data_IF_364871888412
#
_entry.id   IF_364871888412
#
_cell.length_a   1.000
_cell.length_b   1.000
_cell.length_c   1.000
_cell.angle_alpha   90.00
_cell.angle_beta   90.00
_cell.angle_gamma   90.00
#
_symmetry.space_group_name_H-M   'P 1'
#
loop_
_entity.id
_entity.type
_entity.pdbx_description
1 polymer ?
#
# COMPACT_ATOMS: atom_id res chain seq x y z
N UNK A 1 42.61 15.69 21.16
CA UNK A 1 41.23 16.49 20.36
C UNK A 1 40.65 15.43 19.96
N UNK A 2 39.10 15.03 21.06
CA UNK A 2 38.70 13.66 20.96
C UNK A 2 37.26 14.10 19.89
N UNK A 3 37.96 13.55 18.61
CA UNK A 3 36.35 13.96 17.61
C UNK A 3 35.52 12.94 17.65
N UNK A 4 34.75 13.34 18.49
CA UNK A 4 33.22 13.62 18.64
C UNK A 4 32.53 13.19 17.44
N UNK A 5 32.14 12.38 16.69
CA UNK A 5 31.58 11.93 15.29
C UNK A 5 30.11 11.54 15.61
N UNK A 6 29.44 12.62 14.82
CA UNK A 6 27.76 12.94 15.47
C UNK A 6 26.75 11.59 15.01
N UNK A 7 27.20 11.18 13.46
CA UNK A 7 26.35 9.69 13.17
C UNK A 7 27.83 9.46 12.06
N UNK A 8 27.66 8.21 11.99
CA UNK A 8 28.69 7.07 10.93
C UNK A 8 27.26 7.16 9.69
N UNK A 9 26.33 6.99 9.54
CA UNK A 9 25.68 6.84 8.26
C UNK A 9 24.05 7.57 8.43
N UNK A 10 23.59 8.31 7.91
CA UNK A 10 22.64 8.77 7.69
C UNK A 10 21.60 8.21 6.29
N UNK A 11 20.29 7.50 6.77
CA UNK A 11 19.11 6.50 5.42
C UNK A 11 18.96 8.19 5.21
N UNK A 12 18.64 8.39 3.82
CA UNK A 12 17.81 9.08 3.16
C UNK A 12 16.79 8.65 1.90
N UNK A 13 15.37 8.63 3.29
CA UNK A 13 14.26 7.96 2.48
C UNK A 13 13.40 8.98 1.97
N UNK A 14 12.56 8.90 0.53
CA UNK A 14 11.37 10.00 0.39
C UNK A 14 12.12 10.85 -0.44
N UNK A 15 13.39 10.72 -1.26
CA UNK A 15 13.66 12.14 -2.30
C UNK A 15 13.26 11.68 -3.56
N UNK A 16 12.73 12.36 -4.44
CA UNK A 16 12.21 12.06 -5.62
C UNK A 16 13.90 11.67 -6.86
N UNK A 17 13.42 11.32 -7.51
CA UNK A 17 14.61 10.29 -8.18
C UNK A 17 15.07 12.03 -9.35
N UNK A 18 14.42 12.92 -9.22
CA UNK A 18 14.97 14.21 -9.59
C UNK A 18 14.95 15.72 -9.09
N UNK A 19 16.25 15.56 -8.17
CA UNK A 19 16.89 16.78 -7.23
C UNK A 19 16.72 18.09 -8.00
N UNK A 20 15.32 18.70 -7.26
CA UNK A 20 15.74 20.02 -7.52
C UNK A 20 16.27 20.76 -6.38
N UNK A 21 16.66 22.13 -7.16
CA UNK A 21 17.67 22.51 -5.92
C UNK A 21 16.58 23.37 -5.01
N UNK A 22 16.88 23.44 -3.45
CA UNK A 22 15.70 24.33 -2.89
C UNK A 22 16.01 25.86 -2.80
N UNK A 23 15.08 26.21 -3.87
CA UNK A 23 15.60 28.19 -3.92
C UNK A 23 14.90 28.73 -2.81
N UNK A 24 14.59 28.45 -1.61
CA UNK A 24 13.59 29.09 -0.43
C UNK A 24 13.91 28.08 0.89
N UNK A 25 14.12 27.71 1.38
CA UNK A 25 14.32 27.50 2.91
C UNK A 25 13.73 28.82 3.71
N UNK A 26 12.30 29.10 3.23
CA UNK A 26 11.70 30.01 4.16
C UNK A 26 12.25 29.77 5.97
N UNK A 27 12.85 30.72 6.20
CA UNK A 27 13.80 31.59 6.95
C UNK A 27 12.56 30.70 8.72
N UNK A 28 11.80 30.06 8.16
CA UNK A 28 10.73 30.39 9.79
C UNK A 28 10.96 28.26 9.80
N UNK A 29 11.55 27.20 9.30
CA UNK A 29 11.99 26.14 9.50
C UNK A 29 10.69 25.03 9.25
N UNK A 30 9.57 25.82 8.90
CA UNK A 30 8.14 24.93 9.05
C UNK A 30 7.98 24.51 7.71
N UNK A 31 8.82 25.26 6.24
CA UNK A 31 8.34 24.77 4.99
C UNK A 31 9.17 24.30 4.57
N UNK A 32 9.53 22.71 4.45
CA UNK A 32 10.14 22.00 3.87
C UNK A 32 9.09 21.98 2.87
N UNK A 33 9.44 22.33 1.70
CA UNK A 33 8.43 22.18 0.33
C UNK A 33 8.53 20.08 0.43
N UNK A 34 7.26 19.95 0.45
CA UNK A 34 6.94 18.86 1.16
C UNK A 34 6.93 17.82 -0.78
N UNK A 35 8.17 17.07 -0.55
CA UNK A 35 8.27 16.35 -1.50
C UNK A 35 7.16 15.22 -1.92
N UNK A 36 6.02 15.20 -0.77
CA UNK A 36 4.84 13.90 -1.08
C UNK A 36 3.64 14.58 -0.78
N UNK A 37 3.48 15.07 -1.74
CA UNK A 37 1.98 16.06 -2.02
C UNK A 37 0.73 14.84 -2.62
N UNK A 38 0.87 13.28 -1.79
CA UNK A 38 0.35 12.46 -1.62
C UNK A 38 -0.33 12.07 -0.53
N UNK A 39 -1.47 12.42 -0.21
CA UNK A 39 -2.46 12.06 1.04
C UNK A 39 -1.67 10.42 1.29
N UNK A 40 -1.55 9.59 2.90
CA UNK A 40 -1.45 8.65 3.18
C UNK A 40 -2.26 7.48 2.04
N UNK A 41 -2.10 6.29 2.38
CA UNK A 41 -3.32 5.34 2.13
C UNK A 41 -4.14 5.21 3.35
N UNK A 42 -5.13 4.69 3.06
CA UNK A 42 -5.97 4.98 4.23
C UNK A 42 -7.38 3.76 4.34
N UNK A 43 -7.95 2.96 3.15
CA UNK A 43 -8.14 1.73 2.83
C UNK A 43 -7.58 1.03 1.62
N UNK A 44 -7.96 0.04 1.93
CA UNK A 44 -7.74 -1.34 0.53
C UNK A 44 -9.19 -2.02 0.73
N UNK A 45 -9.33 -2.39 -0.87
CA UNK A 45 -10.57 -3.19 -1.28
C UNK A 45 -10.23 -3.79 -2.40
N UNK A 46 -11.00 -5.06 -2.59
CA UNK A 46 -10.62 -6.00 -4.17
C UNK A 46 -11.81 -6.13 -4.49
N UNK A 47 -11.43 -6.04 -5.34
CA UNK A 47 -12.54 -6.32 -6.82
C UNK A 47 -12.57 -7.49 -7.77
N UNK A 48 -13.48 -7.90 -8.03
CA UNK A 48 -13.56 -8.70 -8.98
C UNK A 48 -14.23 -8.46 -10.46
N UNK A 49 -13.23 -8.30 -11.51
CA UNK A 49 -13.79 -6.75 -12.33
C UNK A 49 -14.53 -7.83 -13.13
N UNK A 50 -13.80 -9.29 -13.68
CA UNK A 50 -14.66 -10.15 -14.11
C UNK A 50 -15.94 -10.35 -13.80
N UNK A 51 -16.10 -10.21 -12.90
CA UNK A 51 -18.05 -10.36 -12.20
C UNK A 51 -18.57 -9.12 -11.92
N UNK A 52 -18.34 -8.32 -12.61
CA UNK A 52 -18.61 -6.70 -12.94
C UNK A 52 -18.75 -5.69 -11.36
N UNK A 53 -17.66 -6.12 -10.85
CA UNK A 53 -17.24 -5.73 -9.68
C UNK A 53 -16.56 -4.00 -10.06
N UNK A 54 -17.00 -2.50 -9.52
CA UNK A 54 -16.11 -1.86 -9.86
C UNK A 54 -15.13 -0.58 -9.11
N UNK A 55 -14.18 -0.21 -9.13
CA UNK A 55 -13.69 0.62 -8.09
C UNK A 55 -14.41 1.63 -7.63
N UNK A 56 -14.53 1.51 -5.86
CA UNK A 56 -15.38 2.28 -5.53
C UNK A 56 -15.09 3.68 -5.42
N UNK A 57 -15.74 4.51 -5.15
CA UNK A 57 -15.84 5.94 -5.04
C UNK A 57 -14.62 6.56 -4.50
N UNK A 58 -13.92 7.35 -4.93
CA UNK A 58 -12.74 7.43 -3.80
C UNK A 58 -11.64 7.07 -3.62
N UNK A 59 -11.66 5.96 -4.54
CA UNK A 59 -10.80 4.41 -4.61
C UNK A 59 -9.91 4.41 -6.25
N UNK A 60 -8.46 4.34 -5.99
CA UNK A 60 -7.88 4.19 -7.28
C UNK A 60 -7.37 2.48 -7.26
N UNK A 61 -7.74 1.95 -8.62
CA UNK A 61 -7.37 0.47 -8.90
C UNK A 61 -6.06 0.53 -9.39
N UNK A 62 -5.16 -0.42 -8.86
CA UNK A 62 -3.85 -1.00 -9.51
C UNK A 62 -4.55 -2.11 -10.79
N UNK A 63 -4.58 -1.53 -11.73
CA UNK A 63 -4.56 -2.52 -13.04
C UNK A 63 -3.73 -2.65 -13.55
N UNK A 64 -2.32 -2.00 -13.38
CA UNK A 64 -0.93 -2.00 -13.68
C UNK A 64 -0.09 -2.71 -12.92
N UNK A 65 1.09 -3.27 -13.44
CA UNK A 65 2.01 -3.41 -13.00
C UNK A 65 2.85 -2.15 -12.97
N UNK A 66 3.86 -1.62 -12.36
CA UNK A 66 4.88 -1.00 -13.01
C UNK A 66 5.71 -1.03 -14.32
N UNK A 67 6.28 -2.28 -14.47
CA UNK A 67 6.40 -2.10 -16.62
C UNK A 67 5.44 -3.05 -17.31
N UNK A 68 4.06 -2.27 -17.03
CA UNK A 68 2.80 -1.88 -17.74
C UNK A 68 2.19 -3.55 -17.97
N UNK A 69 2.15 -4.51 -17.06
CA UNK A 69 2.16 -5.60 -17.06
C UNK A 69 0.70 -5.74 -16.32
N UNK A 70 -0.90 -6.91 -15.94
CA UNK A 70 -1.81 -6.73 -16.09
C UNK A 70 -1.61 -7.15 -14.24
N UNK A 71 -2.01 -6.01 -13.39
CA UNK A 71 -1.76 -6.31 -11.85
C UNK A 71 -2.71 -7.09 -11.49
N UNK A 72 -3.33 -8.21 -11.88
CA UNK A 72 -4.22 -9.12 -11.87
C UNK A 72 -3.42 -10.50 -10.29
N UNK A 73 -4.26 -10.34 -9.14
CA UNK A 73 -3.56 -11.53 -8.37
C UNK A 73 -3.77 -12.40 -8.88
N UNK A 74 -4.34 -12.74 -9.44
CA UNK A 74 -4.99 -14.28 -9.78
C UNK A 74 -4.46 -14.63 -10.82
N UNK A 75 -3.44 -13.77 -11.69
CA UNK A 75 -2.44 -13.97 -12.95
C UNK A 75 -2.64 -15.58 -13.12
N UNK A 76 -2.55 -15.72 -14.75
CA UNK A 76 -2.14 -17.31 -14.71
C UNK A 76 -3.21 -18.38 -14.88
N UNK A 77 -4.54 -17.75 -14.26
CA UNK A 77 -5.59 -18.50 -14.50
C UNK A 77 -6.74 -18.03 -15.60
N UNK A 78 -7.02 -19.11 -16.57
CA UNK A 78 -7.87 -18.67 -17.77
C UNK A 78 -9.55 -18.47 -16.99
N UNK A 79 -9.47 -19.45 -16.05
CA UNK A 79 -11.07 -19.79 -15.66
C UNK A 79 -11.12 -19.26 -14.30
N UNK A 80 -10.72 -18.47 -13.55
CA UNK A 80 -9.95 -17.99 -12.15
C UNK A 80 -10.87 -16.31 -12.56
N UNK A 81 -12.03 -15.81 -11.79
CA UNK A 81 -12.46 -14.15 -11.92
C UNK A 81 -10.65 -13.61 -11.66
N UNK A 82 -10.70 -12.54 -12.94
CA UNK A 82 -9.40 -11.21 -12.63
C UNK A 82 -9.80 -10.53 -11.04
N UNK A 83 -8.94 -10.42 -10.27
CA UNK A 83 -8.42 -9.48 -9.28
C UNK A 83 -7.82 -8.18 -9.07
N UNK A 84 -8.71 -7.53 -8.50
CA UNK A 84 -7.48 -6.10 -8.64
C UNK A 84 -7.52 -5.39 -7.21
N UNK A 85 -6.47 -5.06 -6.77
CA UNK A 85 -6.40 -4.51 -5.49
C UNK A 85 -7.03 -2.91 -5.98
N UNK A 86 -7.46 -2.30 -4.67
CA UNK A 86 -8.08 -0.79 -5.14
C UNK A 86 -7.56 -0.11 -3.58
N UNK A 87 -7.20 0.54 -3.50
CA UNK A 87 -6.68 1.88 -2.33
C UNK A 87 -7.26 3.28 -2.04
N UNK A 88 -7.46 3.25 -1.35
CA UNK A 88 -7.82 5.20 -1.18
C UNK A 88 -7.01 6.03 0.08
N UNK A 89 -6.65 7.16 -0.64
CA UNK A 89 -5.82 8.12 0.02
C UNK A 89 -6.37 8.69 0.94
N UNK A 90 -6.43 9.82 1.85
CA UNK A 90 -6.87 10.83 2.50
C UNK A 90 -6.41 11.23 3.88
N UNK A 91 -6.91 11.99 4.43
CA UNK A 91 -6.56 12.51 5.67
C UNK A 91 -7.69 12.29 6.89
N UNK A 92 -9.30 12.15 6.25
CA UNK A 92 -10.34 11.97 6.90
C UNK A 92 -10.17 10.69 7.97
N UNK A 93 -9.14 10.08 8.02
CA UNK A 93 -9.19 8.65 8.63
C UNK A 93 -7.80 8.42 8.97
N UNK A 94 -7.50 7.36 10.38
CA UNK A 94 -6.04 7.22 10.34
C UNK A 94 -5.83 5.80 9.40
N UNK A 95 -4.50 6.59 9.05
CA UNK A 95 -3.44 5.48 7.86
C UNK A 95 -3.43 4.44 7.89
N UNK A 96 -3.35 3.57 7.08
CA UNK A 96 -2.57 1.97 7.31
C UNK A 96 -1.34 2.03 7.25
N UNK A 97 -0.79 1.09 8.37
CA UNK A 97 0.60 1.60 9.01
C UNK A 97 1.18 0.11 8.32
N UNK A 98 0.15 -0.86 8.28
CA UNK A 98 0.47 -2.28 7.04
C UNK A 98 0.32 -2.95 6.29
N UNK A 99 0.43 -3.34 5.29
CA UNK A 99 -0.63 -3.97 4.21
C UNK A 99 0.21 -5.58 4.15
N UNK A 100 -0.76 -6.67 4.48
CA UNK A 100 -0.03 -7.80 4.70
C UNK A 100 -0.57 -9.17 3.67
N UNK A 101 -0.29 -10.18 3.25
CA UNK A 101 -0.82 -10.95 3.19
C UNK A 101 -0.80 -12.36 4.03
N UNK A 102 -2.24 -13.39 4.44
CA UNK A 102 -2.44 -14.17 5.10
C UNK A 102 -3.06 -15.64 4.37
N UNK A 103 -2.59 -16.90 4.75
CA UNK A 103 -2.49 -18.03 4.15
C UNK A 103 -3.54 -18.53 5.39
N UNK A 104 -4.70 -19.22 4.82
CA UNK A 104 -5.44 -19.59 5.79
C UNK A 104 -5.30 -20.69 5.90
N UNK A 105 -5.21 -20.78 7.70
CA UNK A 105 -4.71 -22.37 8.91
C UNK A 105 -3.00 -22.19 8.33
N UNK A 106 -2.29 -21.05 7.75
CA UNK A 106 -0.57 -21.73 8.20
C UNK A 106 -0.36 -20.26 9.12
N UNK A 107 -0.70 -19.51 9.11
CA UNK A 107 -0.46 -18.18 10.03
C UNK A 107 -0.97 -17.29 11.06
N UNK A 108 -0.75 -16.94 11.99
CA UNK A 108 -1.58 -15.89 12.85
C UNK A 108 -0.92 -14.45 12.52
N UNK A 109 -1.86 -14.32 12.47
CA UNK A 109 -2.35 -12.33 11.85
C UNK A 109 -1.56 -12.01 13.13
N UNK A 110 -1.21 -10.15 13.25
CA UNK A 110 -1.19 -10.04 14.70
C UNK A 110 -2.58 -9.34 15.03
N UNK A 111 -2.44 -8.93 16.23
CA UNK A 111 -3.79 -8.94 17.00
C UNK A 111 -4.53 -7.75 16.53
N UNK A 112 -4.02 -6.71 15.87
CA UNK A 112 -4.45 -5.25 15.38
C UNK A 112 -4.54 -5.54 13.98
N UNK A 113 -4.45 -6.88 13.45
CA UNK A 113 -4.94 -7.36 12.15
C UNK A 113 -6.27 -6.69 11.87
N UNK A 114 -6.71 -6.68 10.56
CA UNK A 114 -7.93 -6.88 9.69
C UNK A 114 -7.68 -7.80 8.61
N UNK A 115 -8.85 -8.59 8.65
CA UNK A 115 -8.88 -9.18 6.85
C UNK A 115 -9.57 -8.59 6.05
N UNK A 116 -9.53 -8.62 4.82
CA UNK A 116 -10.04 -8.26 3.78
C UNK A 116 -10.80 -9.23 3.51
N UNK A 117 -12.00 -9.40 4.19
CA UNK A 117 -12.64 -10.85 3.80
C UNK A 117 -13.34 -10.99 2.62
N UNK A 118 -13.85 -9.96 2.52
CA UNK A 118 -15.11 -9.77 1.13
C UNK A 118 -14.18 -8.57 -0.33
N UNK A 119 -15.33 -8.46 -1.06
CA UNK A 119 -14.80 -7.77 -2.37
C UNK A 119 -15.86 -6.95 -2.34
N UNK A 120 -15.86 -5.67 -2.82
CA UNK A 120 -16.43 -4.50 -2.76
C UNK A 120 -18.14 -5.13 -3.33
N UNK A 121 -18.07 -5.92 -4.34
CA UNK A 121 -19.43 -7.33 -4.12
C UNK A 121 -19.68 -8.13 -3.06
N UNK A 122 -19.29 -7.86 -2.11
CA UNK A 122 -19.57 -8.74 -0.80
C UNK A 122 -19.29 -10.42 -1.09
N UNK A 123 -18.26 -10.53 -1.89
CA UNK A 123 -17.79 -11.92 -2.12
C UNK A 123 -17.20 -12.22 -1.41
N UNK A 124 -16.15 -13.66 -1.44
CA UNK A 124 -15.36 -13.93 -0.94
C UNK A 124 -13.93 -13.36 -1.05
N UNK A 125 -12.92 -12.34 -0.71
CA UNK A 125 -11.93 -11.69 -1.25
C UNK A 125 -10.37 -12.80 -1.27
N UNK A 126 -10.94 -13.83 -1.63
CA UNK A 126 -9.59 -15.05 -2.21
C UNK A 126 -8.66 -14.31 -3.24
N UNK A 127 -8.08 -13.84 -2.73
CA UNK A 127 -6.55 -13.48 -4.11
C UNK A 127 -5.56 -14.79 -4.72
N UNK A 128 -6.08 -15.86 -4.47
CA UNK A 128 -5.95 -17.34 -4.97
C UNK A 128 -6.42 -18.02 -5.96
N UNK A 129 -6.23 -19.03 -6.98
CA UNK A 129 -6.67 -19.42 -8.23
C UNK A 129 -6.59 -20.81 -7.61
N UNK A 130 -6.59 -21.42 -6.58
CA UNK A 130 -6.91 -22.62 -6.25
C UNK A 130 -8.41 -22.38 -4.95
N UNK A 131 -7.98 -23.81 -4.76
CA UNK A 131 -8.55 -24.19 -3.11
C UNK A 131 -8.59 -23.48 -1.75
N UNK A 132 -7.10 -23.25 -1.79
CA UNK A 132 -6.56 -22.87 -0.58
C UNK A 132 -7.15 -21.18 -0.67
N UNK A 133 -6.83 -20.76 0.45
CA UNK A 133 -8.06 -19.26 0.85
C UNK A 133 -6.87 -18.18 1.11
N UNK A 134 -6.14 -17.28 0.74
CA UNK A 134 -5.22 -16.11 0.36
C UNK A 134 -6.29 -15.27 0.64
N UNK A 135 -5.72 -13.77 1.88
CA UNK A 135 -6.49 -13.07 2.03
C UNK A 135 -5.35 -11.55 1.98
N UNK A 136 -5.87 -10.47 1.73
CA UNK A 136 -5.10 -9.56 2.16
C UNK A 136 -5.50 -8.96 3.57
N UNK A 137 -4.24 -8.25 4.50
CA UNK A 137 -4.68 -8.12 5.95
C UNK A 137 -4.23 -6.69 5.78
N UNK A 138 -4.51 -5.77 6.11
CA UNK A 138 -4.47 -4.18 7.04
C UNK A 138 -4.06 -4.03 8.62
N UNK A 139 -3.42 -3.06 8.75
CA UNK A 139 -3.25 -2.55 10.17
C UNK A 139 -3.25 -1.17 9.64
N UNK A 140 -4.38 -0.34 10.92
CA UNK A 140 -4.96 0.65 10.84
C UNK A 140 -3.78 1.65 12.00
N UNK A 141 -3.17 2.84 11.70
CA UNK A 141 -2.67 3.52 12.66
C UNK A 141 -4.16 3.71 13.86
N UNK A 142 -3.11 3.07 15.20
CA UNK A 142 -4.17 3.95 16.49
C UNK A 142 -4.17 5.62 16.74
N UNK A 143 -5.44 5.84 17.20
CA UNK A 143 -5.22 7.13 17.82
C UNK A 143 -4.33 8.00 18.24
N UNK A 144 -3.42 7.19 19.23
CA UNK A 144 -2.42 7.37 19.87
C UNK A 144 -1.08 7.71 19.32
N UNK A 145 -0.91 6.59 17.82
CA UNK A 145 0.53 7.34 17.22
C UNK A 145 1.07 8.33 16.94
N UNK A 146 2.02 8.37 17.55
CA UNK A 146 3.04 9.80 17.20
C UNK A 146 2.93 10.30 16.09
N UNK A 147 2.79 11.53 15.41
CA UNK A 147 2.37 12.48 14.22
C UNK A 147 3.60 11.65 13.08
N UNK A 148 5.19 11.73 13.46
CA UNK A 148 6.16 10.98 12.99
C UNK A 148 6.39 9.31 12.67
N UNK A 149 5.44 8.80 12.65
CA UNK A 149 4.85 7.10 12.27
C UNK A 149 5.12 7.23 10.82
N UNK A 150 6.07 5.83 10.64
CA UNK A 150 6.20 5.31 9.31
C UNK A 150 4.45 4.96 8.87
N UNK A 151 4.06 5.20 7.86
CA UNK A 151 2.68 4.67 7.30
C UNK A 151 2.85 4.17 5.52
N UNK A 152 1.50 3.73 5.15
CA UNK A 152 1.56 3.28 3.64
C UNK A 152 1.63 4.26 3.29
N UNK A 153 2.15 4.46 2.34
CA UNK A 153 1.54 5.79 1.21
C UNK A 153 1.95 5.70 -0.41
N UNK A 154 2.25 4.21 -0.53
CA UNK A 154 1.95 4.03 -1.94
C UNK A 154 2.09 2.31 -1.96
N UNK A 155 1.07 1.54 -3.07
CA UNK A 155 0.82 0.44 -3.32
C UNK A 155 1.31 -0.44 -4.99
N UNK A 156 2.15 -1.15 -4.62
CA UNK A 156 2.50 -1.58 -6.32
C UNK A 156 2.47 -3.54 -6.32
N UNK A 157 1.41 -3.49 -7.57
CA UNK A 157 1.81 -4.87 -7.37
C UNK A 157 3.15 -5.12 -9.02
N UNK A 158 3.84 -6.71 -8.03
CA UNK A 158 4.79 -7.08 -8.83
C UNK A 158 4.30 -8.48 -9.20
N UNK A 159 4.89 -8.87 -10.69
CA UNK A 159 4.75 -10.11 -11.40
C UNK A 159 5.98 -10.91 -11.21
N UNK A 160 7.14 -11.33 -9.92
CA UNK A 160 7.64 -11.43 -9.67
C UNK A 160 7.98 -12.89 -10.95
N UNK A 161 6.96 -13.67 -11.58
CA UNK A 161 7.20 -14.82 -12.46
C UNK A 161 7.47 -14.02 -13.95
N UNK A 162 7.69 -12.92 -14.01
CA UNK A 162 7.90 -12.09 -15.12
C UNK A 162 9.36 -11.29 -15.37
N UNK A 163 9.89 -11.61 -13.84
CA UNK A 163 11.29 -11.02 -13.78
C UNK A 163 11.08 -9.46 -13.13
N UNK A 164 9.95 -8.74 -13.01
CA UNK A 164 10.20 -7.50 -12.16
C UNK A 164 10.17 -7.76 -11.09
#
# INVERSE_FOLDING_TARGET
MDDRRVADYFVVAGLPDELEPVDDISKDGYHLKWYHTKPPITDIAVIFSSLGETCPQGYEVIEETPTGLSADLNHGSLRSPKVFLCYRRGNDRPPLVDVGVMYEGKERILPDSEILEKSVGGRLANVNNSVAKTFLTYRRAPPSMPCSALVVTEIVVICSSKGE
#
